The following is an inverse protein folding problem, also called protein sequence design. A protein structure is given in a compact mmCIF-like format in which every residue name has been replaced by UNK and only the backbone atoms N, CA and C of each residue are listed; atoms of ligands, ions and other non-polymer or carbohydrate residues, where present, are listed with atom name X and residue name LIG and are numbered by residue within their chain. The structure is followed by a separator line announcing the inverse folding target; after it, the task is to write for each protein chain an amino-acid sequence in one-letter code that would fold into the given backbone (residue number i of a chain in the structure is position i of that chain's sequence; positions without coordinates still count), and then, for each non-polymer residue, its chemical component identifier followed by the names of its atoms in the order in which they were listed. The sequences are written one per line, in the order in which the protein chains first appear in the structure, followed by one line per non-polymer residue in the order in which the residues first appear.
data_IF_522509189412
#
_entry.id   IF_522509189412
#
_cell.length_a   1.000
_cell.length_b   1.000
_cell.length_c   1.000
_cell.angle_alpha   90.00
_cell.angle_beta   90.00
_cell.angle_gamma   90.00
#
_symmetry.space_group_name_H-M   'P 1'
#
loop_
_entity.id
_entity.type
_entity.pdbx_description
1 polymer ?
#
# COMPACT_ATOMS: atom_id res chain seq x y z
N UNK A 1 -3.88 1.93 2.71
CA UNK A 1 -1.96 2.17 1.43
C UNK A 1 -1.67 3.04 2.18
N UNK A 2 -0.01 3.42 2.60
CA UNK A 2 0.83 4.07 2.27
C UNK A 2 1.34 4.56 1.15
N UNK A 3 1.45 5.77 0.31
CA UNK A 3 2.12 5.84 -0.31
C UNK A 3 3.35 7.62 -0.64
N UNK A 4 3.54 7.81 -1.61
CA UNK A 4 3.98 9.16 -2.04
C UNK A 4 3.42 9.63 -3.20
N UNK A 5 3.05 10.85 -3.26
CA UNK A 5 2.07 11.82 -3.87
C UNK A 5 3.17 11.85 -5.60
N UNK A 6 4.00 12.04 -5.56
CA UNK A 6 4.97 12.09 -6.75
C UNK A 6 5.32 10.48 -6.94
N UNK A 7 5.69 9.64 -6.12
CA UNK A 7 6.02 8.26 -6.92
C UNK A 7 5.24 7.60 -7.87
N UNK A 8 5.88 7.47 -8.94
CA UNK A 8 5.11 6.68 -9.97
C UNK A 8 4.86 5.47 -9.52
N UNK A 9 5.30 4.68 -8.59
CA UNK A 9 5.02 3.22 -8.18
C UNK A 9 3.91 3.38 -7.38
N UNK A 10 3.48 4.10 -6.39
CA UNK A 10 2.48 4.57 -5.41
C UNK A 10 1.29 5.22 -6.76
N UNK A 11 0.90 5.98 -7.70
CA UNK A 11 0.46 5.87 -8.78
C UNK A 11 -0.21 4.77 -9.14
N UNK A 12 0.91 3.59 -9.76
CA UNK A 12 0.35 2.60 -10.52
C UNK A 12 -0.29 1.09 -9.58
N UNK A 13 0.02 1.52 -7.74
CA UNK A 13 -0.63 0.71 -7.09
C UNK A 13 -2.00 1.47 -6.67
N UNK A 14 -2.61 2.69 -6.72
CA UNK A 14 -3.71 3.29 -6.34
C UNK A 14 -4.33 2.72 -7.77
N UNK A 15 -3.84 3.06 -9.37
CA UNK A 15 -4.59 2.84 -10.36
C UNK A 15 -4.96 1.26 -10.64
N UNK A 16 -4.20 0.23 -10.22
CA UNK A 16 -4.23 -0.93 -10.17
C UNK A 16 -5.87 -1.02 -9.47
N UNK A 17 -5.99 -0.65 -8.54
CA UNK A 17 -7.14 -0.85 -7.26
C UNK A 17 -8.36 -0.41 -7.47
N UNK A 18 -8.39 0.77 -8.27
CA UNK A 18 -9.22 1.58 -8.95
C UNK A 18 -9.40 0.81 -10.24
N UNK A 19 -8.87 0.42 -11.28
CA UNK A 19 -9.07 -0.13 -12.52
C UNK A 19 -9.93 -1.65 -12.31
N UNK A 20 -9.84 -2.14 -10.93
CA UNK A 20 -10.32 -3.72 -10.54
C UNK A 20 -11.52 -3.19 -9.65
N UNK A 21 -12.39 -1.95 -9.75
CA UNK A 21 -12.76 -1.27 -9.00
C UNK A 21 -13.34 -2.25 -7.52
N UNK A 22 -12.10 -1.92 -6.71
CA UNK A 22 -11.57 -2.25 -5.64
C UNK A 22 -11.86 -1.26 -4.66
N UNK A 23 -12.28 -1.33 -3.45
CA UNK A 23 -12.59 -0.30 -2.65
C UNK A 23 -10.86 -0.36 -1.53
N UNK A 24 -10.22 1.35 -1.66
CA UNK A 24 -9.35 1.65 -1.08
C UNK A 24 -9.03 2.87 -0.16
N UNK A 25 -8.43 2.56 0.64
CA UNK A 25 -7.95 4.34 1.25
C UNK A 25 -5.97 4.18 1.23
N UNK A 26 -5.89 5.44 1.21
CA UNK A 26 -5.00 5.83 1.05
C UNK A 26 -4.83 6.94 1.89
N UNK A 27 -2.75 7.17 2.64
CA UNK A 27 -2.45 8.37 2.61
C UNK A 27 -0.92 8.47 2.42
N UNK A 28 -1.19 9.94 1.57
CA UNK A 28 0.19 10.31 0.89
C UNK A 28 1.27 10.72 1.98
N UNK A 29 2.18 9.93 2.10
CA UNK A 29 3.58 10.06 3.40
C UNK A 29 3.77 11.54 3.11
N UNK A 30 4.32 12.20 1.95
CA UNK A 30 5.03 13.69 1.91
C UNK A 30 3.61 14.78 1.92
N UNK A 31 2.43 14.31 2.51
CA UNK A 31 1.28 15.74 2.21
C UNK A 31 0.87 15.65 3.61
N UNK A 32 0.70 14.57 4.15
CA UNK A 32 0.72 14.78 6.00
C UNK A 32 1.85 15.50 6.70
N UNK A 33 1.02 15.83 7.87
CA UNK A 33 2.02 16.46 8.94
C UNK A 33 2.88 15.68 9.65
N UNK A 34 4.23 15.76 10.05
CA UNK A 34 4.87 15.14 11.31
C UNK A 34 4.51 14.22 12.06
N UNK A 35 3.78 14.52 12.79
CA UNK A 35 2.72 13.66 13.42
C UNK A 35 2.30 12.25 12.94
N UNK A 36 1.69 12.75 12.06
CA UNK A 36 0.58 11.22 11.01
C UNK A 36 2.00 10.52 10.56
N UNK A 37 2.52 11.37 9.82
CA UNK A 37 4.01 10.91 9.41
C UNK A 37 4.98 9.71 10.43
N UNK A 38 4.80 10.02 11.63
CA UNK A 38 5.67 9.50 12.93
C UNK A 38 4.97 7.96 12.92
N UNK A 39 3.44 8.24 12.90
CA UNK A 39 1.88 7.25 13.17
C UNK A 39 2.27 6.55 11.55
N UNK A 40 2.34 6.82 10.66
CA UNK A 40 2.79 6.11 9.67
C UNK A 40 3.55 5.07 9.45
N UNK A 41 5.15 5.54 9.95
CA UNK A 41 6.26 4.91 10.19
C UNK A 41 6.03 3.34 11.31
N UNK A 42 5.57 4.15 12.76
CA UNK A 42 5.41 2.99 13.34
C UNK A 42 4.06 1.77 13.09
N UNK A 43 2.81 2.22 12.02
CA UNK A 43 2.11 1.36 11.80
C UNK A 43 2.98 0.28 10.59
N UNK A 44 3.64 1.02 10.16
CA UNK A 44 4.86 -0.05 8.82
C UNK A 44 5.88 -0.39 9.67
N UNK A 45 6.25 -0.21 10.39
CA UNK A 45 7.19 -0.97 11.68
C UNK A 45 6.72 -2.45 12.04
N UNK A 46 5.27 -2.15 12.90
CA UNK A 46 4.47 -3.24 13.24
C UNK A 46 4.13 -3.99 12.13
N UNK A 47 3.77 -3.75 11.25
CA UNK A 47 3.06 -4.38 9.99
C UNK A 47 4.26 -5.11 9.21
N UNK A 48 5.14 -4.61 8.53
CA UNK A 48 6.08 -5.08 7.78
C UNK A 48 7.37 -4.90 8.17
N UNK A 49 7.54 -5.03 9.42
CA UNK A 49 8.76 -4.70 10.42
C UNK A 49 9.43 -3.83 10.24
N UNK A 50 10.70 -4.15 11.11
CA UNK A 50 11.24 -2.92 11.55
C UNK A 50 12.08 -2.11 10.68
N UNK A 51 12.71 -2.65 9.09
CA UNK A 51 13.42 -2.09 8.21
C UNK A 51 12.51 -1.69 7.33
N UNK A 52 11.40 -2.11 7.08
CA UNK A 52 10.20 -1.52 6.40
C UNK A 52 9.86 -0.12 5.65
N UNK A 53 11.18 0.42 5.23
CA UNK A 53 10.74 1.88 4.44
C UNK A 53 10.28 2.33 3.30
N UNK A 54 9.73 1.55 2.39
CA UNK A 54 9.36 1.64 0.80
C UNK A 54 8.39 2.03 1.12
N UNK A 55 7.91 2.73 -0.25
CA UNK A 55 6.65 3.00 -0.58
C UNK A 55 6.23 2.60 -1.91
N UNK A 56 5.39 1.83 -2.28
CA UNK A 56 4.07 2.09 -1.51
C UNK A 56 3.93 0.64 -0.69
N UNK A 57 3.42 1.33 0.51
CA UNK A 57 2.71 -0.01 1.39
C UNK A 57 1.80 -0.22 1.71
N UNK A 58 1.18 -1.35 1.16
CA UNK A 58 -0.05 -1.99 0.90
C UNK A 58 -0.76 -3.12 1.83
N UNK A 59 -1.18 -3.03 2.80
CA UNK A 59 -2.23 -3.40 3.84
C UNK A 59 -3.32 -4.02 3.04
N UNK A 60 -3.47 -5.59 3.32
CA UNK A 60 -4.31 -6.42 2.26
C UNK A 60 -4.93 -7.29 3.73
N UNK A 61 -5.84 -7.03 4.32
CA UNK A 61 -6.32 -8.09 5.27
C UNK A 61 -5.07 -8.04 6.53
N UNK A 62 -4.71 -9.29 6.97
CA UNK A 62 -3.38 -9.06 7.65
C UNK A 62 -2.47 -9.08 7.02
N UNK A 63 -2.07 -9.21 5.62
CA UNK A 63 -0.75 -9.06 4.76
C UNK A 63 -0.57 -7.78 4.63
N UNK A 64 0.79 -7.47 4.66
CA UNK A 64 1.30 -6.70 3.67
C UNK A 64 2.51 -6.66 2.57
N UNK A 65 2.25 -5.64 1.33
CA UNK A 65 3.01 -6.07 0.62
C UNK A 65 3.25 -4.41 0.05
N UNK A 66 5.07 -4.80 0.28
CA UNK A 66 5.53 -3.41 -0.29
C UNK A 66 6.56 -3.60 -1.49
N UNK A 67 6.16 -2.35 -2.08
CA UNK A 67 6.33 -2.01 -3.68
C UNK A 67 5.74 -2.45 -4.47
N UNK A 68 5.15 -2.23 -5.36
CA UNK A 68 4.33 -2.51 -6.69
C UNK A 68 4.41 -3.56 -7.13
N UNK A 69 3.81 -4.40 -6.59
CA UNK A 69 3.31 -5.82 -6.78
C UNK A 69 2.05 -6.18 -6.95
N UNK A 70 1.31 -6.03 -8.13
CA UNK A 70 -0.43 -6.35 -8.79
C UNK A 70 -0.16 -8.14 -8.71
N UNK A 71 0.71 -9.10 -9.00
CA UNK A 71 0.06 -10.37 -8.64
C UNK A 71 0.49 -10.85 -7.31
N UNK A 72 0.88 -9.91 -6.35
CA UNK A 72 0.95 -10.22 -4.95
C UNK A 72 -0.75 -9.75 -4.32
N UNK A 73 -1.15 -8.50 -5.08
CA UNK A 73 -2.27 -8.16 -4.84
C UNK A 73 -3.28 -9.29 -5.11
N UNK A 74 -3.54 -9.44 -6.66
CA UNK A 74 -4.11 -10.08 -7.02
C UNK A 74 -4.45 -11.78 -6.33
N UNK A 75 -3.34 -11.89 -5.78
CA UNK A 75 -3.34 -13.35 -5.37
C UNK A 75 -4.29 -13.24 -3.64
N UNK A 76 -3.47 -12.03 -2.85
CA UNK A 76 -4.36 -11.79 -1.92
C UNK A 76 -5.67 -11.17 -1.63
N UNK A 77 -6.09 -11.00 -2.95
CA UNK A 77 -7.50 -10.36 -3.14
C UNK A 77 -8.36 -11.34 -3.80
N UNK A 78 -7.62 -12.38 -4.19
CA UNK A 78 -8.46 -13.78 -4.86
C UNK A 78 -8.86 -13.26 -5.64
N UNK A 79 -8.33 -12.44 -7.02
CA UNK A 79 -9.12 -11.70 -7.96
C UNK A 79 -8.81 -13.06 -8.91
N UNK A 80 -8.13 -13.69 -8.94
CA UNK A 80 -7.95 -14.83 -9.83
C UNK A 80 -8.75 -16.03 -9.67
N UNK A 81 -9.34 -16.40 -8.78
CA UNK A 81 -10.43 -17.01 -8.56
C UNK A 81 -11.77 -16.94 -9.72
N UNK A 82 -11.71 -17.20 -10.38
CA UNK A 82 -12.67 -17.56 -12.00
C UNK A 82 -12.06 -18.20 -12.99
N UNK A 83 -12.22 -19.81 -12.52
CA UNK A 83 -11.96 -20.87 -13.21
C UNK A 83 -12.93 -21.90 -13.05
#
# INVERSE_FOLDING_TARGET
MYTLSIDPWSRKTKKFFRDKNIQFEYMDYDLVGEKEQEKILEDMYKCGGSTVTAFPFVKIDEDVVVGYNPEAYSKLLRLDIQK
#
